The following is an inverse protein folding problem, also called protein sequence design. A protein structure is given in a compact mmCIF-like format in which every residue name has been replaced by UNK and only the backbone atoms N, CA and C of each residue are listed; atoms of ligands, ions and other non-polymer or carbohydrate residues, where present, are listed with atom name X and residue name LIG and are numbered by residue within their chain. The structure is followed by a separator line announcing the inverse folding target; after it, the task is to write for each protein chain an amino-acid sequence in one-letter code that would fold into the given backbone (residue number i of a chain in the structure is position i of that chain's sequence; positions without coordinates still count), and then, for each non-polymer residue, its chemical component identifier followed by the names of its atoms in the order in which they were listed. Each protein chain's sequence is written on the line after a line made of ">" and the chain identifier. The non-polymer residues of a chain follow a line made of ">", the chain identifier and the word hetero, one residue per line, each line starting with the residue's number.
data_IF_977185887968
#
_entry.id   IF_977185887968
#
_cell.length_a   1.000
_cell.length_b   1.000
_cell.length_c   1.000
_cell.angle_alpha   90.00
_cell.angle_beta   90.00
_cell.angle_gamma   90.00
#
_symmetry.space_group_name_H-M   'P 1'
#
loop_
_entity.id
_entity.type
_entity.pdbx_description
1 polymer ?
#
# COMPACT_ATOMS: atom_id res chain seq x y z
N UNK A 1 1.02 24.38 -17.44
CA UNK A 1 0.97 24.63 -16.18
C UNK A 1 -0.49 24.34 -15.82
N UNK A 2 -1.27 23.37 -16.64
CA UNK A 2 -2.58 22.86 -15.82
C UNK A 2 -3.18 21.17 -16.23
N UNK A 3 -1.76 20.60 -16.51
CA UNK A 3 -2.20 19.34 -16.76
C UNK A 3 -1.19 18.58 -15.60
N UNK A 4 -0.66 19.12 -14.58
CA UNK A 4 -0.12 18.33 -13.34
C UNK A 4 -1.32 17.66 -12.47
N UNK A 5 -2.67 17.62 -13.02
CA UNK A 5 -3.78 17.45 -12.36
C UNK A 5 -4.20 16.38 -13.14
N UNK A 6 -3.91 15.78 -14.10
CA UNK A 6 -4.53 15.06 -15.14
C UNK A 6 -4.16 13.61 -14.33
N UNK A 7 -5.93 13.43 -13.46
CA UNK A 7 -6.00 12.48 -13.17
C UNK A 7 -6.19 11.22 -14.15
N UNK A 8 -5.68 10.81 -15.25
CA UNK A 8 -5.69 10.39 -16.59
C UNK A 8 -4.63 10.10 -16.83
N UNK A 9 -3.49 9.75 -16.42
CA UNK A 9 -2.36 8.95 -16.77
C UNK A 9 -1.94 8.59 -15.84
N UNK A 10 -2.55 7.07 -15.00
CA UNK A 10 -1.99 5.75 -14.16
C UNK A 10 -0.62 5.77 -13.26
N UNK A 11 -1.35 7.21 -12.36
CA UNK A 11 -0.76 7.66 -11.46
C UNK A 11 -0.84 6.78 -10.14
N UNK A 12 -2.12 6.26 -9.93
CA UNK A 12 -2.57 5.68 -8.71
C UNK A 12 -1.99 4.22 -8.46
N UNK A 13 -1.87 3.28 -9.62
CA UNK A 13 -1.16 2.15 -9.48
C UNK A 13 0.04 2.68 -8.95
N UNK A 14 1.20 3.33 -9.43
CA UNK A 14 2.25 3.56 -9.41
C UNK A 14 2.49 3.97 -7.89
N UNK A 15 1.87 5.10 -7.10
CA UNK A 15 1.66 5.61 -6.13
C UNK A 15 1.76 4.67 -4.96
N UNK A 16 0.48 3.68 -5.21
CA UNK A 16 0.13 2.56 -4.44
C UNK A 16 1.42 1.63 -4.12
N UNK A 17 2.49 1.49 -5.27
CA UNK A 17 3.22 0.53 -5.28
C UNK A 17 4.25 0.99 -3.84
N UNK A 18 4.54 2.45 -4.24
CA UNK A 18 5.78 3.45 -3.25
C UNK A 18 5.18 3.11 -1.85
N UNK A 19 3.32 3.36 -1.75
CA UNK A 19 2.75 3.34 -0.32
C UNK A 19 3.10 2.04 -0.18
N UNK A 20 2.75 1.08 -0.58
CA UNK A 20 3.39 -0.51 0.21
C UNK A 20 4.41 -0.96 0.35
N UNK A 21 5.39 -0.17 -0.08
CA UNK A 21 6.88 -0.08 0.10
C UNK A 21 7.19 0.39 1.48
N UNK A 22 6.76 1.57 1.23
CA UNK A 22 6.85 2.56 3.15
C UNK A 22 6.13 1.81 4.34
N UNK A 23 4.32 0.87 3.69
CA UNK A 23 4.11 0.42 4.83
C UNK A 23 4.75 -0.95 5.22
N UNK A 24 5.54 -1.35 4.23
CA UNK A 24 6.36 -2.76 4.62
C UNK A 24 7.90 -2.44 5.36
N UNK A 25 8.12 -1.03 5.41
CA UNK A 25 9.42 -0.96 5.56
C UNK A 25 8.71 -0.57 7.17
N UNK A 26 7.65 0.67 7.26
CA UNK A 26 7.22 0.48 8.78
C UNK A 26 6.83 -0.61 9.57
N UNK A 27 6.22 -1.36 8.92
CA UNK A 27 6.03 -2.77 9.67
C UNK A 27 7.09 -3.36 10.60
N UNK A 28 8.47 -3.93 9.18
CA UNK A 28 9.67 -3.96 9.66
C UNK A 28 9.83 -3.24 10.82
N UNK A 29 10.55 -1.66 10.66
CA UNK A 29 11.00 -0.69 11.86
C UNK A 29 10.13 -1.33 12.74
N UNK A 30 8.76 -1.21 12.97
CA UNK A 30 7.95 -1.07 14.29
C UNK A 30 8.16 -2.71 14.63
N UNK A 31 7.90 -3.38 14.05
CA UNK A 31 8.46 -5.21 14.47
C UNK A 31 9.85 -5.13 15.50
N UNK A 32 10.99 -4.61 14.56
CA UNK A 32 12.36 -4.73 15.19
C UNK A 32 12.26 -4.12 16.40
N UNK A 33 11.91 -2.33 16.74
CA UNK A 33 11.60 -1.64 17.28
C UNK A 33 10.95 -2.32 18.73
N UNK A 34 9.87 -3.15 18.44
CA UNK A 34 9.06 -3.84 19.37
C UNK A 34 10.38 -5.09 20.09
N UNK A 35 11.14 -5.58 19.60
CA UNK A 35 11.74 -7.00 19.79
C UNK A 35 12.72 -6.48 20.70
N UNK A 36 13.74 -4.97 19.97
CA UNK A 36 14.61 -4.35 20.92
C UNK A 36 13.63 -4.04 22.73
N UNK A 37 12.75 -3.25 22.23
CA UNK A 37 12.17 -3.24 23.61
C UNK A 37 11.91 -3.62 24.63
N UNK A 38 12.15 -5.19 24.46
CA UNK A 38 12.02 -6.20 25.41
C UNK A 38 10.36 -7.15 25.45
N UNK A 39 9.11 -6.46 24.33
CA UNK A 39 7.92 -6.50 24.11
C UNK A 39 8.44 -7.91 22.80
N UNK A 40 9.14 -9.00 23.46
CA UNK A 40 9.22 -9.83 21.53
C UNK A 40 7.94 -10.40 21.50
N UNK A 41 6.98 -11.16 22.17
CA UNK A 41 5.78 -11.36 21.71
C UNK A 41 4.91 -10.50 20.86
N UNK A 42 4.42 -9.18 21.92
CA UNK A 42 3.90 -8.05 20.64
C UNK A 42 4.55 -7.17 19.62
N UNK A 43 5.97 -7.56 19.76
CA UNK A 43 6.53 -7.17 18.48
C UNK A 43 6.68 -8.38 17.21
N UNK A 44 6.67 -9.74 17.70
CA UNK A 44 6.60 -10.61 16.54
C UNK A 44 4.73 -10.55 15.80
N UNK A 45 4.03 -10.63 16.73
CA UNK A 45 2.63 -10.15 16.56
C UNK A 45 2.69 -8.62 15.55
N UNK A 46 2.98 -7.93 16.24
CA UNK A 46 2.91 -6.57 15.52
C UNK A 46 3.45 -6.77 13.29
N UNK A 47 4.69 -7.56 13.58
CA UNK A 47 5.20 -7.65 12.43
C UNK A 47 4.68 -8.80 11.73
N UNK A 48 3.75 -9.53 12.06
CA UNK A 48 2.87 -10.55 11.27
C UNK A 48 1.71 -9.64 10.36
N UNK A 49 1.07 -9.43 11.65
CA UNK A 49 0.01 -8.66 11.29
C UNK A 49 0.28 -7.24 10.46
N UNK A 50 1.21 -6.89 10.84
CA UNK A 50 1.46 -5.46 10.21
C UNK A 50 1.83 -5.91 8.64
N UNK A 51 2.84 -6.36 8.45
CA UNK A 51 3.23 -7.52 7.30
C UNK A 51 1.92 -8.13 6.35
N UNK A 52 0.93 -8.91 6.75
CA UNK A 52 -0.24 -9.59 6.21
C UNK A 52 -1.01 -8.62 5.91
N UNK A 53 -1.31 -7.52 7.12
CA UNK A 53 -2.45 -6.71 6.94
C UNK A 53 -1.77 -5.73 5.60
N UNK A 54 -1.07 -4.98 5.63
CA UNK A 54 -0.50 -4.46 4.85
C UNK A 54 -0.22 -4.80 3.16
N UNK A 55 0.01 -5.75 3.32
CA UNK A 55 -0.67 -7.01 1.77
C UNK A 55 -1.54 -6.94 1.26
N UNK A 56 -2.65 -7.52 2.39
CA UNK A 56 -4.04 -7.23 1.82
C UNK A 56 -4.62 -5.99 1.26
N UNK A 57 -4.65 -5.10 2.33
CA UNK A 57 -4.65 -3.67 2.12
C UNK A 57 -4.03 -2.90 0.66
N UNK A 58 -3.01 -3.63 0.61
CA UNK A 58 -2.45 -2.64 -0.86
C UNK A 58 -2.82 -3.61 -1.81
N UNK A 59 -3.22 -4.49 -1.99
CA UNK A 59 -3.88 -5.78 -2.77
C UNK A 59 -5.11 -5.16 -3.22
N UNK A 60 -5.93 -5.30 -2.09
CA UNK A 60 -7.10 -4.77 -1.98
C UNK A 60 -6.94 -3.05 -2.69
N UNK A 61 -6.77 -1.98 -2.87
CA UNK A 61 -6.10 -0.97 -3.36
C UNK A 61 -5.96 -1.40 -4.42
N UNK A 62 -5.03 -2.17 -5.12
CA UNK A 62 -4.83 -1.95 -6.51
C UNK A 62 -5.74 -2.28 -7.09
N UNK A 63 -6.36 -3.59 -6.84
CA UNK A 63 -7.69 -4.29 -7.60
C UNK A 63 -9.25 -3.17 -7.76
N UNK A 64 -9.46 -2.27 -6.51
CA UNK A 64 -9.98 -1.33 -6.60
C UNK A 64 -9.93 -0.09 -7.89
N UNK A 65 -8.05 -0.04 -7.88
CA UNK A 65 -7.78 1.07 -8.79
C UNK A 65 -8.08 0.42 -10.01
N UNK A 66 -7.51 -0.73 -10.19
CA UNK A 66 -7.57 -1.82 -11.50
C UNK A 66 -9.23 -1.48 -12.59
N UNK A 67 -10.26 -1.72 -11.36
CA UNK A 67 -11.52 -1.86 -11.56
C UNK A 67 -12.00 -0.15 -12.35
N UNK A 68 -10.98 0.76 -11.47
CA UNK A 68 -11.77 2.01 -11.96
C UNK A 68 -11.41 2.27 -13.64
N UNK A 69 -10.06 2.14 -13.46
CA UNK A 69 -9.34 2.08 -14.94
C UNK A 69 -10.20 1.25 -15.88
N UNK A 70 -10.58 -0.01 -15.78
CA UNK A 70 -11.44 -0.27 -16.59
C UNK A 70 -12.74 -0.14 -16.92
N UNK A 71 -13.55 0.34 -16.09
CA UNK A 71 -14.68 1.47 -16.51
C UNK A 71 -13.84 2.60 -16.88
N UNK A 72 -12.76 3.39 -16.74
CA UNK A 72 -13.06 4.79 -17.83
C UNK A 72 -12.72 3.98 -18.91
N UNK A 73 -11.94 2.99 -19.25
CA UNK A 73 -11.68 2.48 -20.77
C UNK A 73 -12.99 2.12 -21.36
N UNK A 74 -13.80 1.89 -20.92
CA UNK A 74 -15.06 1.30 -21.31
C UNK A 74 -15.69 2.80 -21.46
N UNK A 75 -16.18 3.89 -20.50
CA UNK A 75 -16.56 4.86 -21.31
C UNK A 75 -15.91 6.09 -22.16
N UNK A 76 -14.55 5.89 -22.66
CA UNK A 76 -14.23 6.25 -23.58
C UNK A 76 -14.09 5.92 -24.82
N UNK A 77 -15.47 4.57 -25.30
CA UNK A 77 -15.76 4.08 -26.28
C UNK A 77 -17.14 4.64 -26.17
#
# INVERSE_FOLDING_TARGET
>A
MRDVFFFENMLTPKIIIIVYWLMLASAIFGGIAGIFSGEIIAGTIALIFGVVGARIFCELLIVAFKMNEALQDIRSK
#
